data_IF_195461401426
#
_entry.id   IF_195461401426
#
_cell.length_a   1.000
_cell.length_b   1.000
_cell.length_c   1.000
_cell.angle_alpha   90.00
_cell.angle_beta   90.00
_cell.angle_gamma   90.00
#
_symmetry.space_group_name_H-M   'P 1'
#
loop_
_entity.id
_entity.type
_entity.pdbx_description
1 polymer ?
#
# COMPACT_ATOMS: atom_id res chain seq x y z
N UNK A 1 -23.06 20.00 -31.29
CA UNK A 1 -23.75 21.35 -31.04
C UNK A 1 -24.31 21.33 -30.04
N UNK A 2 -23.10 21.60 -28.69
CA UNK A 2 -23.24 22.71 -28.18
C UNK A 2 -24.00 23.97 -27.62
N UNK A 3 -24.15 24.19 -26.82
CA UNK A 3 -23.31 24.52 -25.68
C UNK A 3 -24.34 25.16 -24.69
N UNK A 4 -23.21 25.47 -23.64
CA UNK A 4 -23.81 26.28 -22.42
C UNK A 4 -25.05 26.15 -22.02
N UNK A 5 -25.41 26.15 -20.59
CA UNK A 5 -25.77 27.49 -19.93
C UNK A 5 -25.70 27.41 -18.23
N UNK A 6 -24.92 27.44 -17.26
CA UNK A 6 -24.57 28.22 -15.73
C UNK A 6 -25.39 27.55 -14.58
N UNK A 7 -24.68 26.49 -14.63
CA UNK A 7 -24.66 26.36 -12.63
C UNK A 7 -23.75 27.50 -12.26
N UNK A 8 -25.03 28.40 -11.87
CA UNK A 8 -24.81 29.58 -11.02
C UNK A 8 -25.59 29.34 -9.70
N UNK A 9 -24.46 29.67 -8.54
CA UNK A 9 -25.13 29.59 -6.93
C UNK A 9 -26.63 29.98 -6.63
N UNK A 10 -26.78 28.87 -5.86
CA UNK A 10 -27.55 29.39 -4.96
C UNK A 10 -27.18 28.63 -2.94
N UNK A 11 -26.54 29.48 -2.78
CA UNK A 11 -26.48 30.03 -1.66
C UNK A 11 -27.55 30.67 -0.29
N UNK A 12 -28.03 29.93 0.59
CA UNK A 12 -28.97 30.73 1.03
C UNK A 12 -29.28 29.33 2.69
N UNK A 13 -28.32 29.02 3.78
CA UNK A 13 -28.91 29.71 4.75
C UNK A 13 -29.90 29.77 5.44
N UNK A 14 -29.75 28.39 6.52
CA UNK A 14 -30.70 28.36 7.49
C UNK A 14 -30.04 28.23 8.97
N UNK A 15 -30.43 29.01 9.86
CA UNK A 15 -30.27 28.90 11.00
C UNK A 15 -30.70 27.94 11.59
N UNK A 16 -30.17 27.15 12.83
CA UNK A 16 -31.01 26.14 13.75
C UNK A 16 -29.99 25.93 14.85
N UNK A 17 -30.15 26.39 15.86
CA UNK A 17 -29.47 26.22 17.14
C UNK A 17 -30.84 24.89 18.26
N UNK A 18 -30.71 24.30 18.74
CA UNK A 18 -31.13 23.53 19.59
C UNK A 18 -30.19 23.03 20.37
N UNK A 19 -30.26 22.97 21.99
CA UNK A 19 -29.35 22.60 22.99
C UNK A 19 -30.03 21.18 23.76
N UNK A 20 -29.11 20.62 23.82
CA UNK A 20 -28.21 19.70 24.77
C UNK A 20 -29.81 19.08 25.73
N UNK A 21 -29.96 18.14 26.86
CA UNK A 21 -29.25 17.55 27.22
C UNK A 21 -29.46 15.70 27.25
N UNK A 22 -28.32 15.02 28.19
CA UNK A 22 -28.66 13.87 29.00
C UNK A 22 -29.58 12.78 29.05
N UNK A 23 -29.61 11.68 28.92
CA UNK A 23 -29.48 10.65 29.62
C UNK A 23 -29.92 9.02 29.15
N UNK A 24 -29.10 8.47 29.56
CA UNK A 24 -29.03 6.74 29.07
C UNK A 24 -30.54 5.70 28.92
N UNK A 25 -30.76 4.82 28.19
CA UNK A 25 -31.56 3.98 27.73
C UNK A 25 -32.12 3.29 27.05
N UNK A 26 -31.27 2.21 26.55
CA UNK A 26 -31.44 0.56 25.95
C UNK A 26 -32.36 1.24 24.01
N UNK A 27 -31.61 0.65 23.05
CA UNK A 27 -31.73 -0.49 22.36
C UNK A 27 -31.81 -0.51 20.96
N UNK A 28 -31.00 -0.95 20.58
CA UNK A 28 -30.63 -2.04 19.33
C UNK A 28 -31.04 -1.53 18.10
N UNK A 29 -30.42 -1.04 16.86
CA UNK A 29 -30.18 -2.03 15.96
C UNK A 29 -29.01 -1.19 14.57
N UNK A 30 -27.89 -1.63 14.92
CA UNK A 30 -26.96 -1.43 13.78
C UNK A 30 -25.73 -2.42 13.74
N UNK A 31 -25.92 -3.34 13.45
CA UNK A 31 -25.26 -4.31 13.08
C UNK A 31 -24.15 -3.83 11.64
N UNK A 32 -23.79 -3.18 11.92
CA UNK A 32 -22.24 -2.80 11.23
C UNK A 32 -21.48 -3.60 11.70
N UNK A 33 -21.39 -5.22 10.98
CA UNK A 33 -20.18 -5.73 11.28
C UNK A 33 -18.99 -4.85 10.98
N UNK A 34 -18.05 -4.26 11.78
CA UNK A 34 -16.72 -3.80 11.52
C UNK A 34 -15.72 -5.04 11.75
N UNK A 35 -15.27 -5.66 10.26
CA UNK A 35 -14.35 -6.56 10.42
C UNK A 35 -13.27 -6.02 11.18
N UNK A 36 -12.62 -6.06 12.39
CA UNK A 36 -11.44 -6.05 12.61
C UNK A 36 -10.82 -6.29 11.69
N UNK A 37 -10.27 -6.11 10.86
CA UNK A 37 -8.66 -6.45 9.75
C UNK A 37 -8.02 -6.15 10.93
N UNK A 38 -7.97 -7.31 11.99
CA UNK A 38 -6.50 -7.80 12.80
C UNK A 38 -5.41 -7.74 11.36
N UNK A 39 -4.30 -6.73 12.02
CA UNK A 39 -3.32 -7.39 11.45
C UNK A 39 -2.44 -8.97 11.95
N UNK A 40 -3.45 -9.54 11.48
CA UNK A 40 -2.37 -11.33 12.23
C UNK A 40 -0.66 -10.89 10.97
N UNK A 41 -0.71 -10.22 11.47
CA UNK A 41 1.31 -10.84 11.28
C UNK A 41 1.95 -10.95 12.74
N UNK A 42 1.36 -12.01 13.29
CA UNK A 42 2.04 -12.72 14.51
C UNK A 42 3.69 -12.85 13.78
N UNK A 43 4.40 -11.91 13.59
CA UNK A 43 5.55 -12.19 13.47
C UNK A 43 6.15 -11.37 14.39
N UNK A 44 7.69 -11.67 15.03
CA UNK A 44 8.13 -11.10 16.45
C UNK A 44 8.33 -9.68 14.91
N UNK A 45 8.51 -8.67 16.13
CA UNK A 45 8.78 -7.50 15.85
C UNK A 45 10.46 -7.60 16.95
N UNK A 46 11.18 -7.95 15.90
CA UNK A 46 12.85 -7.40 16.19
C UNK A 46 12.35 -6.32 16.25
N UNK A 47 13.37 -5.64 16.78
CA UNK A 47 13.68 -4.24 17.05
C UNK A 47 13.68 -3.26 15.70
N UNK A 48 12.75 -1.97 15.07
CA UNK A 48 13.63 -1.65 14.38
C UNK A 48 14.59 -0.69 14.87
N UNK A 49 15.39 -1.31 15.29
CA UNK A 49 16.90 -0.83 15.15
C UNK A 49 17.50 -1.48 13.93
N UNK A 50 18.09 0.11 13.31
CA UNK A 50 19.15 0.13 11.96
C UNK A 50 18.86 -0.61 11.23
N UNK A 51 17.55 -0.71 10.68
CA UNK A 51 17.91 -0.75 8.88
C UNK A 51 18.90 -0.44 8.14
N UNK A 52 20.64 -1.05 8.44
CA UNK A 52 21.51 -0.33 7.32
C UNK A 52 21.29 0.32 6.34
N UNK A 53 21.91 1.68 5.90
CA UNK A 53 21.70 1.85 4.62
C UNK A 53 22.37 0.58 3.70
N UNK A 54 22.85 0.39 4.05
CA UNK A 54 23.05 -0.95 2.88
C UNK A 54 22.23 -1.54 2.39
N UNK A 55 21.06 -2.30 3.51
CA UNK A 55 20.04 -2.95 3.38
C UNK A 55 19.43 -2.28 2.74
N UNK A 56 18.87 -1.22 2.90
CA UNK A 56 18.23 0.05 2.14
C UNK A 56 18.35 0.03 0.74
N UNK A 57 19.87 0.17 0.57
CA UNK A 57 19.73 0.15 -1.06
C UNK A 57 19.82 -1.14 -1.62
N UNK A 58 20.19 -1.90 -1.21
CA UNK A 58 19.59 -3.61 -1.64
C UNK A 58 18.13 -3.51 -1.82
N UNK A 59 17.47 -3.11 -0.76
CA UNK A 59 15.63 -3.02 -0.95
C UNK A 59 15.58 -2.64 -2.48
N UNK A 60 15.83 -1.17 -2.34
CA UNK A 60 15.55 -0.51 -3.48
C UNK A 60 15.77 -1.25 -4.85
N UNK A 61 17.40 -1.52 -4.87
CA UNK A 61 17.16 -2.40 -6.12
C UNK A 61 16.54 -3.80 -6.44
N UNK A 62 15.88 -4.25 -5.16
CA UNK A 62 14.78 -5.08 -5.40
C UNK A 62 13.35 -4.63 -5.45
N UNK A 63 13.62 -3.35 -5.02
CA UNK A 63 12.02 -2.80 -5.60
C UNK A 63 11.85 -2.51 -6.84
N UNK A 64 12.72 -2.43 -7.45
CA UNK A 64 12.97 -2.26 -9.34
C UNK A 64 12.35 -3.10 -9.82
N UNK A 65 13.07 -4.52 -9.33
CA UNK A 65 13.36 -5.70 -10.04
C UNK A 65 11.57 -6.05 -9.51
N UNK A 66 11.01 -6.08 -8.42
CA UNK A 66 9.52 -5.91 -8.08
C UNK A 66 8.70 -5.18 -8.90
N UNK A 67 9.07 -4.17 -8.81
CA UNK A 67 7.77 -3.58 -9.91
C UNK A 67 8.01 -3.77 -11.65
N UNK A 68 9.22 -3.73 -12.00
CA UNK A 68 9.27 -4.61 -13.37
C UNK A 68 8.49 -6.20 -13.55
N UNK A 69 8.65 -6.73 -12.59
CA UNK A 69 8.04 -8.14 -12.12
C UNK A 69 5.95 -7.21 -12.11
N UNK A 70 6.01 -7.19 -11.31
CA UNK A 70 4.49 -6.47 -11.04
C UNK A 70 4.10 -5.84 -12.36
N UNK A 71 4.77 -5.32 -13.12
CA UNK A 71 4.30 -4.83 -14.70
C UNK A 71 3.95 -5.70 -15.63
N UNK A 72 5.09 -6.52 -15.65
CA UNK A 72 4.77 -7.80 -16.87
C UNK A 72 3.98 -8.48 -16.22
N UNK A 73 3.41 -8.91 -15.29
CA UNK A 73 2.36 -9.66 -14.80
C UNK A 73 1.35 -8.81 -14.47
N UNK A 74 1.01 -7.98 -14.49
CA UNK A 74 -0.40 -7.15 -14.56
C UNK A 74 -0.58 -7.10 -15.61
N UNK A 75 0.42 -6.99 -16.44
CA UNK A 75 -0.57 -6.90 -17.73
C UNK A 75 -1.00 -8.41 -18.49
N UNK A 76 -0.12 -9.63 -17.88
CA UNK A 76 -0.46 -11.10 -18.02
C UNK A 76 -1.94 -10.63 -17.23
N UNK A 77 -2.10 -10.56 -16.24
CA UNK A 77 -3.56 -10.27 -15.20
C UNK A 77 -4.38 -10.27 -15.93
N UNK A 78 -4.59 -8.49 -16.74
CA UNK A 78 -5.51 -8.19 -17.10
C UNK A 78 -6.00 -8.71 -18.22
N UNK A 79 -4.90 -9.70 -19.00
CA UNK A 79 -5.43 -10.55 -20.38
C UNK A 79 -6.17 -11.57 -20.25
N UNK A 80 -5.51 -12.04 -18.61
CA UNK A 80 -6.40 -13.49 -17.67
C UNK A 80 -7.89 -13.01 -17.72
N UNK A 81 -8.68 -14.14 -18.26
CA UNK A 81 -9.96 -13.83 -17.96
C UNK A 81 -10.48 -14.93 -16.83
N UNK A 82 -10.16 -15.66 -16.54
CA UNK A 82 -10.12 -17.12 -15.81
C UNK A 82 -9.17 -16.67 -14.18
N UNK A 83 -10.26 -17.19 -13.52
CA UNK A 83 -10.08 -17.19 -12.13
C UNK A 83 -8.52 -17.71 -11.71
N UNK A 84 -8.87 -19.08 -11.67
CA UNK A 84 -7.60 -19.99 -11.95
C UNK A 84 -6.36 -19.42 -12.52
N UNK A 85 -6.37 -18.47 -13.34
CA UNK A 85 -5.16 -18.44 -14.58
C UNK A 85 -4.76 -17.57 -13.43
N UNK A 86 -5.92 -16.09 -12.90
CA UNK A 86 -5.30 -15.09 -12.16
C UNK A 86 -4.52 -15.60 -11.21
N UNK A 87 -5.12 -16.53 -10.31
CA UNK A 87 -4.66 -17.06 -9.12
C UNK A 87 -2.56 -17.54 -9.51
N UNK A 88 -3.06 -18.33 -10.51
CA UNK A 88 -1.47 -18.84 -11.20
C UNK A 88 -0.45 -17.73 -11.29
N UNK A 89 -1.15 -16.80 -11.96
CA UNK A 89 -0.18 -15.56 -12.26
C UNK A 89 -0.17 -14.47 -11.14
N UNK A 90 -0.91 -14.73 -9.98
CA UNK A 90 -0.11 -14.12 -8.73
C UNK A 90 1.05 -14.74 -8.26
N UNK A 91 0.59 -16.36 -8.25
CA UNK A 91 1.42 -16.85 -7.46
C UNK A 91 2.80 -16.90 -8.20
N UNK A 92 3.01 -16.91 -9.67
CA UNK A 92 4.42 -16.81 -9.73
C UNK A 92 5.03 -15.76 -9.83
N UNK A 93 4.27 -14.64 -9.76
CA UNK A 93 4.22 -13.19 -9.41
C UNK A 93 5.31 -12.66 -8.35
N UNK A 94 4.11 -13.72 -6.70
CA UNK A 94 4.98 -13.55 -5.85
C UNK A 94 6.10 -14.26 -5.46
N UNK A 95 6.35 -15.38 -6.36
CA UNK A 95 7.79 -16.30 -6.14
C UNK A 95 8.88 -15.52 -6.95
N UNK A 96 8.42 -14.91 -7.80
CA UNK A 96 9.88 -13.86 -8.91
C UNK A 96 9.49 -12.55 -7.99
N UNK A 97 9.30 -12.01 -7.27
CA UNK A 97 9.29 -10.79 -6.56
C UNK A 97 10.12 -11.81 -4.77
N UNK A 98 10.23 -12.78 -4.22
CA UNK A 98 10.67 -13.22 -3.07
C UNK A 98 12.39 -13.73 -4.07
N UNK A 99 12.55 -14.22 -5.01
CA UNK A 99 13.83 -14.53 -5.98
C UNK A 99 14.76 -13.77 -6.02
N UNK A 100 14.03 -12.07 -6.42
CA UNK A 100 14.47 -10.66 -6.95
C UNK A 100 14.86 -10.11 -5.09
N UNK A 101 14.48 -10.14 -4.28
CA UNK A 101 14.93 -9.60 -2.63
C UNK A 101 15.57 -10.47 -2.33
N UNK A 102 15.74 -12.67 -2.54
CA UNK A 102 16.84 -13.28 -2.22
C UNK A 102 17.80 -12.72 -2.88
N UNK A 103 18.36 -12.28 -4.32
CA UNK A 103 18.93 -12.29 -5.59
C UNK A 103 19.71 -11.14 -4.65
N UNK A 104 19.51 -9.97 -3.81
CA UNK A 104 19.87 -8.68 -3.46
C UNK A 104 21.05 -9.28 -2.30
N UNK A 105 20.81 -10.76 -1.68
CA UNK A 105 21.37 -10.71 -0.42
C UNK A 105 20.44 -10.92 1.00
N UNK A 106 18.88 -10.46 0.67
CA UNK A 106 18.14 -10.19 1.90
C UNK A 106 17.25 -11.14 1.87
N UNK A 107 16.40 -11.25 2.76
CA UNK A 107 15.81 -11.52 3.22
C UNK A 107 13.84 -11.26 3.01
N UNK A 108 13.05 -12.01 3.07
CA UNK A 108 11.93 -11.35 2.72
C UNK A 108 11.07 -9.97 4.27
N UNK A 109 11.82 -10.91 5.10
CA UNK A 109 11.75 -10.17 6.30
C UNK A 109 12.28 -8.91 6.78
N UNK A 110 13.34 -8.83 6.12
CA UNK A 110 14.44 -7.43 5.82
C UNK A 110 14.24 -6.39 4.93
N UNK A 111 13.27 -7.20 3.91
CA UNK A 111 12.90 -6.20 3.18
C UNK A 111 11.50 -5.48 3.71
N UNK A 112 10.67 -6.17 4.18
CA UNK A 112 9.05 -5.62 4.60
C UNK A 112 9.51 -4.83 5.63
N UNK A 113 10.79 -4.91 6.42
CA UNK A 113 11.11 -4.18 7.37
C UNK A 113 11.77 -2.83 6.78
N UNK A 114 12.44 -3.21 5.92
CA UNK A 114 12.79 -0.88 5.07
C UNK A 114 11.46 -0.86 4.80
N UNK A 115 10.79 -1.62 3.93
CA UNK A 115 8.82 -1.07 3.63
C UNK A 115 8.39 -0.35 4.73
N UNK A 116 8.57 -0.67 5.46
CA UNK A 116 7.75 -0.70 6.96
C UNK A 116 8.49 1.00 7.59
N UNK A 117 9.94 0.88 7.58
CA UNK A 117 10.27 1.67 7.96
C UNK A 117 10.51 3.35 7.02
N UNK A 118 10.24 2.84 5.92
CA UNK A 118 9.94 3.64 4.86
C UNK A 118 8.59 4.58 5.05
N UNK A 119 7.77 3.66 5.61
CA UNK A 119 6.54 3.98 5.70
C UNK A 119 6.77 5.42 7.10
N UNK A 120 7.02 5.26 8.09
CA UNK A 120 7.42 6.37 9.39
C UNK A 120 8.66 6.65 9.21
N UNK A 121 9.69 6.81 8.37
CA UNK A 121 11.31 7.72 8.26
C UNK A 121 10.91 8.44 6.37
N UNK A 122 10.82 9.03 6.15
CA UNK A 122 10.89 9.90 5.13
C UNK A 122 12.51 9.90 4.48
N UNK A 123 13.37 9.95 5.15
CA UNK A 123 15.30 9.60 4.75
C UNK A 123 15.03 8.48 4.17
N UNK A 124 14.88 6.60 4.59
CA UNK A 124 14.36 5.87 4.24
C UNK A 124 13.94 6.18 3.16
N UNK A 125 12.70 6.33 3.25
CA UNK A 125 11.50 6.49 1.89
C UNK A 125 12.49 7.26 0.42
N UNK A 126 13.26 8.15 0.70
CA UNK A 126 13.76 9.26 -0.08
C UNK A 126 14.56 8.28 -0.79
N UNK A 127 16.05 7.57 -0.24
CA UNK A 127 17.18 6.75 0.32
C UNK A 127 16.55 5.24 -0.98
N UNK A 128 15.20 5.28 -0.31
CA UNK A 128 15.09 3.51 -1.03
C UNK A 128 13.97 3.92 -2.79
N UNK A 129 13.24 5.03 -3.07
CA UNK A 129 13.16 5.45 -4.08
C UNK A 129 14.37 5.72 -5.18
N UNK A 130 15.37 6.85 -4.50
CA UNK A 130 16.31 6.98 -4.97
C UNK A 130 17.08 5.70 -5.49
N UNK A 131 17.43 4.92 -4.29
CA UNK A 131 18.25 3.72 -5.35
C UNK A 131 17.27 2.73 -6.36
N UNK A 132 15.71 2.93 -6.24
CA UNK A 132 14.96 2.28 -7.00
C UNK A 132 14.98 2.78 -8.53
N UNK A 133 15.19 4.20 -8.70
CA UNK A 133 15.03 4.87 -9.34
C UNK A 133 16.52 4.72 -9.62
N UNK A 134 17.55 5.08 -9.65
CA UNK A 134 19.12 5.35 -9.71
C UNK A 134 19.60 4.09 -10.71
N UNK A 135 19.35 3.81 -11.70
CA UNK A 135 20.42 4.14 -12.87
C UNK A 135 19.58 4.89 -14.13
N UNK A 136 18.70 5.99 -13.74
CA UNK A 136 18.47 7.04 -15.12
C UNK A 136 19.45 7.90 -15.60
N UNK A 137 20.40 7.99 -14.17
CA UNK A 137 21.47 9.08 -14.68
C UNK A 137 23.00 8.63 -14.10
N UNK A 138 23.50 7.83 -14.88
CA UNK A 138 25.15 8.21 -15.27
C UNK A 138 25.82 7.55 -15.76
#
# INVERSE_FOLDING_TARGET
MEQHTRFMSRLALAAGLIAVPLASGTALAQTATTHPVTPQAMGRSMPAANVSRTTIAKAGKAMHQVMAINQSYGAKMSAATDPSTKARIVAAAKQKAMAAISAQGLTVSQYNQVLASAQSNPAVRQQLLSTAGAIANN
#
